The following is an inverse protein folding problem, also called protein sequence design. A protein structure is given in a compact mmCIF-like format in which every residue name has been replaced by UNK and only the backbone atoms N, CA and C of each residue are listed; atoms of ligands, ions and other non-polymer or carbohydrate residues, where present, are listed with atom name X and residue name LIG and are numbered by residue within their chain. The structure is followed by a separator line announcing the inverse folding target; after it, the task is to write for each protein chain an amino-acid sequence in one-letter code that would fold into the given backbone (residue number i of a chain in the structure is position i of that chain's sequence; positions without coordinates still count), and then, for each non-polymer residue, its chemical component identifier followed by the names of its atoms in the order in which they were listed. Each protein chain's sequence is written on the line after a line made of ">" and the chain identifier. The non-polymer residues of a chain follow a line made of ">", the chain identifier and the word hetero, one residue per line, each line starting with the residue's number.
data_IF_942157852387
#
_entry.id   IF_942157852387
#
_cell.length_a   1.000
_cell.length_b   1.000
_cell.length_c   1.000
_cell.angle_alpha   90.00
_cell.angle_beta   90.00
_cell.angle_gamma   90.00
#
_symmetry.space_group_name_H-M   'P 1'
#
loop_
_entity.id
_entity.type
_entity.pdbx_description
1 polymer ?
#
# COMPACT_ATOMS: atom_id res chain seq x y z
N UNK A 1 -15.32 -13.03 -20.44
CA UNK A 1 -14.84 -12.87 -18.74
C UNK A 1 -14.84 -14.30 -18.80
N UNK A 2 -13.76 -14.98 -18.34
CA UNK A 2 -13.93 -16.41 -17.95
C UNK A 2 -14.67 -16.86 -16.62
N UNK A 3 -14.70 -17.89 -16.20
CA UNK A 3 -14.91 -18.61 -14.49
C UNK A 3 -14.42 -19.59 -14.17
N UNK A 4 -14.12 -19.00 -12.75
CA UNK A 4 -13.46 -20.11 -11.59
C UNK A 4 -14.73 -20.39 -10.90
N UNK A 5 -14.85 -21.56 -10.82
CA UNK A 5 -16.01 -22.16 -9.57
C UNK A 5 -15.51 -22.17 -8.41
N UNK A 6 -16.02 -21.98 -7.66
CA UNK A 6 -15.52 -22.34 -6.18
C UNK A 6 -16.86 -23.03 -5.11
N UNK A 7 -16.06 -24.01 -4.09
CA UNK A 7 -16.83 -24.85 -3.14
C UNK A 7 -18.06 -23.55 -1.85
N UNK A 8 -16.67 -22.65 -1.57
CA UNK A 8 -17.45 -21.64 -0.62
C UNK A 8 -16.24 -20.45 -0.83
N UNK A 9 -16.94 -19.49 -0.85
CA UNK A 9 -16.42 -18.04 -0.38
C UNK A 9 -16.28 -17.80 0.93
N UNK A 10 -15.68 -18.34 2.32
CA UNK A 10 -15.96 -17.98 3.23
C UNK A 10 -15.76 -16.56 3.48
N UNK A 11 -17.31 -16.01 4.41
CA UNK A 11 -17.43 -14.48 5.11
C UNK A 11 -17.31 -13.58 4.37
N UNK A 12 -17.93 -13.72 2.85
CA UNK A 12 -17.31 -12.38 2.04
C UNK A 12 -15.63 -11.88 1.89
N UNK A 13 -14.69 -12.84 2.22
CA UNK A 13 -13.34 -12.53 2.57
C UNK A 13 -12.89 -12.27 0.82
N UNK A 14 -12.32 -11.46 0.48
CA UNK A 14 -11.67 -10.74 -0.96
C UNK A 14 -10.51 -11.90 -1.85
N UNK A 15 -10.44 -13.19 -0.79
CA UNK A 15 -9.53 -13.93 -1.13
C UNK A 15 -10.39 -15.59 -1.64
N UNK A 16 -10.19 -15.73 -2.68
CA UNK A 16 -10.44 -17.48 -3.49
C UNK A 16 -9.06 -17.83 -2.92
N UNK A 17 -8.23 -19.45 -2.20
CA UNK A 17 -7.68 -19.99 -1.91
C UNK A 17 -7.31 -20.67 -3.05
N UNK A 18 -6.63 -21.74 -3.28
CA UNK A 18 -6.16 -22.78 -4.43
C UNK A 18 -7.26 -23.58 -4.20
N UNK A 19 -7.06 -24.07 -2.86
CA UNK A 19 -7.69 -25.46 -2.40
C UNK A 19 -9.57 -24.94 -1.98
N UNK A 20 -10.07 -23.87 -2.08
CA UNK A 20 -11.29 -23.23 -2.80
C UNK A 20 -11.48 -24.03 -3.80
N UNK A 21 -11.05 -23.92 -5.36
CA UNK A 21 -11.50 -23.80 -6.74
C UNK A 21 -11.40 -24.80 -7.16
N UNK A 22 -13.23 -25.31 -7.48
CA UNK A 22 -13.10 -26.74 -7.61
C UNK A 22 -13.44 -27.09 -9.59
N UNK A 23 -13.51 -25.91 -9.91
CA UNK A 23 -13.02 -26.02 -11.82
C UNK A 23 -12.83 -24.14 -12.06
N UNK A 24 -11.92 -24.12 -13.23
CA UNK A 24 -11.76 -22.77 -13.82
C UNK A 24 -11.89 -23.15 -15.16
N UNK A 25 -12.61 -22.07 -16.31
CA UNK A 25 -12.05 -22.52 -17.90
C UNK A 25 -11.18 -21.99 -18.13
N UNK A 26 -9.98 -22.25 -17.78
CA UNK A 26 -8.64 -22.10 -18.11
C UNK A 26 -8.38 -20.48 -17.75
N UNK A 27 -8.47 -19.77 -17.51
CA UNK A 27 -7.93 -18.41 -17.49
C UNK A 27 -6.55 -18.53 -17.64
N UNK A 28 -6.12 -17.06 -18.04
CA UNK A 28 -4.54 -16.89 -18.14
C UNK A 28 -4.36 -16.55 -16.76
N UNK A 29 -2.98 -16.48 -16.51
CA UNK A 29 -2.68 -15.40 -15.19
C UNK A 29 -2.68 -14.48 -15.20
N UNK A 30 -3.10 -14.06 -14.50
CA UNK A 30 -3.52 -12.29 -13.98
C UNK A 30 -4.64 -12.00 -14.97
N UNK A 31 -5.61 -12.47 -15.56
CA UNK A 31 -6.62 -11.99 -16.33
C UNK A 31 -8.16 -11.69 -15.34
N UNK A 32 -8.62 -11.41 -15.84
CA UNK A 32 -10.13 -11.02 -15.07
C UNK A 32 -11.30 -12.16 -14.95
N UNK A 33 -11.46 -12.49 -13.89
CA UNK A 33 -12.60 -13.61 -13.67
C UNK A 33 -13.55 -13.56 -13.43
N UNK A 34 -14.82 -14.30 -13.60
CA UNK A 34 -16.04 -14.20 -12.68
C UNK A 34 -15.89 -15.21 -11.48
N UNK A 35 -15.92 -15.21 -10.47
CA UNK A 35 -16.23 -16.17 -9.33
C UNK A 35 -18.11 -16.31 -9.14
N UNK A 36 -18.07 -18.13 -9.28
CA UNK A 36 -19.12 -18.53 -9.74
C UNK A 36 -19.49 -19.71 -8.37
N UNK A 37 -20.40 -19.60 -7.38
CA UNK A 37 -20.60 -19.92 -6.19
C UNK A 37 -22.20 -20.90 -6.29
N UNK A 38 -21.90 -22.04 -6.03
CA UNK A 38 -23.34 -22.50 -6.31
C UNK A 38 -24.66 -21.70 -7.72
N UNK A 39 -23.48 -22.12 -9.05
CA UNK A 39 -24.46 -21.22 -10.37
C UNK A 39 -24.56 -19.90 -9.71
N UNK A 40 -24.32 -19.48 -8.97
CA UNK A 40 -24.53 -17.98 -8.80
C UNK A 40 -23.17 -16.97 -8.67
N UNK A 41 -23.05 -16.03 -9.31
CA UNK A 41 -21.75 -14.92 -9.87
C UNK A 41 -21.54 -14.46 -8.02
N UNK A 42 -20.76 -14.71 -7.45
CA UNK A 42 -20.40 -13.67 -5.92
C UNK A 42 -19.14 -12.61 -6.22
N UNK A 43 -18.07 -12.34 -7.39
CA UNK A 43 -17.67 -11.31 -7.56
C UNK A 43 -16.71 -11.54 -8.86
N UNK A 44 -16.01 -10.66 -8.99
CA UNK A 44 -15.00 -10.93 -10.31
C UNK A 44 -13.62 -10.03 -9.38
N UNK A 45 -12.54 -11.20 -10.13
CA UNK A 45 -11.13 -10.69 -9.07
C UNK A 45 -10.08 -11.15 -10.38
N UNK A 46 -8.92 -10.85 -9.84
CA UNK A 46 -7.57 -11.65 -10.68
C UNK A 46 -7.05 -12.68 -10.58
N UNK A 47 -7.57 -13.78 -11.35
CA UNK A 47 -6.72 -14.93 -11.16
C UNK A 47 -5.16 -15.19 -11.14
N UNK A 48 -4.76 -16.09 -10.74
CA UNK A 48 -3.42 -16.37 -10.76
C UNK A 48 -3.35 -17.65 -10.71
N UNK A 49 -3.17 -19.13 -11.12
CA UNK A 49 -2.77 -20.34 -10.69
C UNK A 49 -1.73 -20.83 -9.55
N UNK A 50 -0.92 -20.30 -9.91
CA UNK A 50 0.50 -20.36 -9.25
C UNK A 50 0.69 -19.60 -8.19
N UNK A 51 -0.10 -18.98 -7.59
CA UNK A 51 -0.38 -18.17 -6.00
C UNK A 51 -1.58 -19.18 -5.13
N UNK A 52 -0.95 -19.24 -3.65
CA UNK A 52 -1.88 -20.00 -3.09
C UNK A 52 -3.50 -19.03 -2.83
N UNK A 53 -3.39 -17.79 -2.90
CA UNK A 53 -4.54 -16.66 -3.40
C UNK A 53 -4.54 -16.97 -4.63
N UNK A 54 -5.51 -18.28 -5.54
CA UNK A 54 -5.86 -17.94 -6.91
C UNK A 54 -6.51 -17.35 -7.58
N UNK A 55 -7.30 -16.41 -6.58
CA UNK A 55 -8.53 -15.17 -7.06
C UNK A 55 -8.61 -14.06 -5.81
N UNK A 56 -7.33 -13.13 -6.26
CA UNK A 56 -8.17 -11.73 -5.89
C UNK A 56 -9.36 -11.11 -6.39
N UNK A 57 -10.58 -10.79 -5.35
CA UNK A 57 -11.50 -10.37 -5.64
C UNK A 57 -11.72 -8.58 -5.08
N UNK A 58 -11.71 -7.78 -6.22
CA UNK A 58 -11.69 -6.30 -6.35
C UNK A 58 -13.00 -5.67 -6.05
N UNK A 59 -14.17 -7.04 -6.78
CA UNK A 59 -15.72 -6.88 -6.93
C UNK A 59 -16.41 -7.70 -6.07
N UNK A 60 -17.57 -7.79 -6.00
CA UNK A 60 -18.61 -8.48 -5.50
C UNK A 60 -19.77 -8.51 -6.55
N UNK A 61 -19.55 -7.84 -7.45
CA UNK A 61 -20.38 -7.81 -8.63
C UNK A 61 -19.83 -8.15 -9.71
N UNK A 62 -20.05 -8.25 -11.28
CA UNK A 62 -19.92 -8.76 -12.50
C UNK A 62 -19.17 -7.49 -12.52
N UNK A 63 -17.91 -7.39 -12.74
CA UNK A 63 -17.20 -5.83 -13.43
C UNK A 63 -16.31 -6.02 -14.04
N UNK A 64 -15.80 -5.43 -14.66
CA UNK A 64 -14.36 -5.23 -15.24
C UNK A 64 -13.36 -4.02 -14.57
N UNK A 65 -12.18 -4.94 -14.99
CA UNK A 65 -11.43 -3.55 -14.04
C UNK A 65 -10.80 -2.52 -15.10
N UNK A 66 -12.13 -1.62 -15.55
CA UNK A 66 -11.49 -0.85 -16.12
C UNK A 66 -10.97 0.68 -15.76
N UNK A 67 -10.63 1.62 -16.54
CA UNK A 67 -9.66 3.06 -16.23
C UNK A 67 -11.19 3.66 -14.97
N UNK A 68 -12.12 3.40 -15.38
CA UNK A 68 -13.16 4.40 -14.75
C UNK A 68 -13.59 3.82 -13.31
N UNK A 69 -13.62 2.02 -13.47
CA UNK A 69 -13.76 1.14 -12.45
C UNK A 69 -12.44 1.87 -11.01
N UNK A 70 -10.86 1.75 -11.55
CA UNK A 70 -9.65 2.29 -11.39
C UNK A 70 -10.01 4.14 -10.48
N UNK A 71 -10.33 4.86 -11.11
CA UNK A 71 -9.96 6.16 -11.03
C UNK A 71 -11.17 6.52 -9.79
N UNK A 72 -12.54 5.70 -10.20
CA UNK A 72 -13.36 5.81 -8.93
C UNK A 72 -13.26 5.07 -7.65
N UNK A 73 -11.96 3.76 -7.83
CA UNK A 73 -11.38 3.48 -6.57
C UNK A 73 -10.60 4.59 -5.73
N UNK A 74 -9.71 4.88 -6.64
CA UNK A 74 -8.52 5.98 -5.86
C UNK A 74 -9.25 7.04 -5.42
N UNK A 75 -10.81 7.67 -6.45
CA UNK A 75 -11.36 8.93 -5.78
C UNK A 75 -12.00 8.33 -4.48
N UNK A 76 -12.49 7.45 -4.22
CA UNK A 76 -13.28 7.39 -2.97
C UNK A 76 -12.21 7.12 -1.69
N UNK A 77 -11.32 7.07 -2.38
CA UNK A 77 -10.10 6.45 -1.16
C UNK A 77 -9.29 7.45 -0.76
N UNK A 78 -9.10 8.57 -2.37
CA UNK A 78 -9.16 9.74 -1.18
C UNK A 78 -9.70 10.82 -0.30
N UNK A 79 -11.03 10.33 -0.76
CA UNK A 79 -12.27 10.86 0.27
C UNK A 79 -12.16 9.82 1.68
N UNK A 80 -12.03 9.11 2.01
CA UNK A 80 -12.35 8.62 3.17
C UNK A 80 -11.13 8.68 3.76
N UNK A 81 -9.46 9.88 3.16
CA UNK A 81 -8.58 10.25 3.98
C UNK A 81 -8.50 11.73 3.95
N UNK A 82 -9.63 12.43 3.83
CA UNK A 82 -9.85 13.93 3.56
C UNK A 82 -8.98 14.37 4.75
N UNK A 83 -9.19 13.99 5.78
CA UNK A 83 -8.75 14.26 6.77
C UNK A 83 -7.60 13.92 7.60
N UNK A 84 -6.57 13.46 6.66
CA UNK A 84 -5.54 13.30 7.30
C UNK A 84 -4.02 13.66 7.02
N UNK A 85 -4.26 15.69 6.11
CA UNK A 85 -2.98 16.39 5.63
C UNK A 85 -2.55 15.79 3.95
N UNK A 86 -1.53 16.30 4.42
CA UNK A 86 -1.20 16.14 2.63
C UNK A 86 -0.77 14.71 2.11
N UNK A 87 -0.08 13.52 3.50
CA UNK A 87 0.79 12.97 3.04
C UNK A 87 0.12 11.47 4.42
N UNK A 88 -0.06 10.83 3.67
CA UNK A 88 -0.71 9.40 4.32
C UNK A 88 -0.83 8.35 3.05
N UNK A 89 -1.19 6.82 3.87
CA UNK A 89 -1.44 5.77 2.53
C UNK A 89 -2.80 6.51 2.18
N UNK A 90 -2.79 5.88 0.98
CA UNK A 90 -3.63 6.17 0.17
C UNK A 90 -4.93 5.36 -0.69
N UNK A 91 -3.76 4.18 -1.04
CA UNK A 91 -4.18 2.73 -1.41
C UNK A 91 -4.06 1.63 -0.52
N UNK A 92 -4.63 0.98 -0.05
CA UNK A 92 -4.40 -0.11 1.27
C UNK A 92 -4.91 -1.32 0.59
N UNK A 93 -4.51 -1.58 -0.49
CA UNK A 93 -4.87 -3.23 -1.19
C UNK A 93 -6.21 -3.76 -1.10
N UNK A 94 -6.52 -4.66 -0.86
CA UNK A 94 -7.77 -5.51 -0.39
C UNK A 94 -9.18 -4.36 0.04
N UNK A 95 -8.95 -3.39 1.12
CA UNK A 95 -9.43 -2.65 1.71
C UNK A 95 -10.03 -1.58 1.10
N UNK A 96 -9.31 -1.34 0.05
CA UNK A 96 -10.06 0.16 -0.89
C UNK A 96 -10.13 -0.95 -2.74
N UNK A 97 -10.35 -2.44 -2.43
CA UNK A 97 -10.49 -3.12 -3.23
C UNK A 97 -9.98 -2.91 -4.74
N UNK A 98 -8.75 -2.75 -4.62
CA UNK A 98 -7.27 -2.74 -5.65
C UNK A 98 -6.32 -3.81 -4.90
N UNK A 99 -6.84 -4.82 -5.15
CA UNK A 99 -6.03 -6.33 -4.88
C UNK A 99 -4.19 -5.82 -5.07
N UNK A 100 -3.47 -5.93 -4.09
CA UNK A 100 -1.91 -6.41 -4.08
C UNK A 100 -1.45 -4.59 -4.40
N UNK A 101 -2.47 -4.02 -4.71
CA UNK A 101 -2.28 -2.25 -4.82
C UNK A 101 -2.14 -1.47 -3.48
N UNK A 102 -0.39 -0.90 -2.99
CA UNK A 102 -0.53 0.13 -1.93
C UNK A 102 0.31 1.18 -2.65
N UNK A 103 -0.85 2.56 -2.20
CA UNK A 103 0.32 3.89 -2.30
C UNK A 103 -0.24 4.50 -1.53
N UNK A 104 1.08 5.53 -1.32
CA UNK A 104 1.29 6.28 0.02
C UNK A 104 1.83 7.29 -0.83
N UNK A 105 1.12 8.56 -0.39
CA UNK A 105 1.33 10.03 -0.93
C UNK A 105 2.04 10.66 0.21
N UNK A 106 3.25 11.17 -0.68
CA UNK A 106 4.25 11.82 0.20
C UNK A 106 4.17 13.75 -0.33
N UNK A 107 3.15 14.53 0.13
CA UNK A 107 2.93 15.30 -0.38
C UNK A 107 2.47 15.36 -1.81
N UNK A 108 3.50 15.77 -3.11
CA UNK A 108 2.84 15.77 -4.62
C UNK A 108 3.66 14.33 -5.34
N UNK A 109 4.40 13.33 -4.07
CA UNK A 109 5.02 11.96 -4.57
C UNK A 109 4.46 11.50 -4.34
N UNK A 110 4.50 10.43 -5.31
CA UNK A 110 3.85 9.04 -4.73
C UNK A 110 5.22 7.67 -5.08
N UNK A 111 4.70 6.64 -3.98
CA UNK A 111 5.64 5.55 -3.30
C UNK A 111 4.10 4.66 -3.77
N UNK A 112 4.94 3.84 -4.78
CA UNK A 112 3.52 2.48 -5.56
C UNK A 112 4.21 1.10 -5.01
N UNK A 113 3.51 -0.08 -4.56
CA UNK A 113 3.88 -1.05 -4.32
C UNK A 113 2.99 -2.31 -5.00
N UNK A 114 3.20 -3.09 -6.12
CA UNK A 114 2.49 -3.54 -6.66
C UNK A 114 2.62 -5.08 -6.47
N UNK A 115 1.88 -5.69 -5.67
CA UNK A 115 2.29 -7.24 -5.27
C UNK A 115 1.07 -8.31 -5.24
N UNK A 116 0.71 -8.33 -6.78
CA UNK A 116 -0.27 -9.28 -7.10
C UNK A 116 0.12 -9.18 -8.95
N UNK A 117 -0.02 -10.24 -9.18
CA UNK A 117 0.04 -10.16 -11.00
C UNK A 117 -0.86 -9.98 -11.49
N UNK A 118 -2.21 -9.45 -11.41
CA UNK A 118 -3.33 -9.01 -11.96
C UNK A 118 -3.29 -7.46 -12.32
N UNK A 119 -2.83 -7.14 -10.67
CA UNK A 119 -2.38 -5.77 -10.65
C UNK A 119 -1.04 -4.89 -11.40
N UNK A 120 0.24 -5.78 -11.65
CA UNK A 120 0.86 -5.51 -12.20
C UNK A 120 1.22 -5.69 -13.51
N UNK A 121 -0.12 -6.87 -14.61
CA UNK A 121 -0.34 -6.15 -15.74
C UNK A 121 -0.80 -5.28 -16.08
N UNK A 122 -1.78 -4.22 -15.03
CA UNK A 122 -2.64 -3.28 -15.34
C UNK A 122 -1.90 -1.60 -14.53
N UNK A 123 -0.42 -2.24 -14.29
CA UNK A 123 0.77 -0.77 -13.49
C UNK A 123 0.25 0.13 -14.09
N UNK A 124 0.56 -0.22 -15.67
CA UNK A 124 0.67 1.44 -16.25
C UNK A 124 -0.83 2.32 -16.00
N UNK A 125 -1.69 1.34 -16.60
CA UNK A 125 -3.47 2.04 -16.27
C UNK A 125 -3.32 2.86 -14.64
N UNK A 126 -2.14 2.18 -13.49
CA UNK A 126 -2.65 2.59 -12.22
C UNK A 126 -1.88 4.28 -12.46
N UNK A 127 -0.56 4.22 -13.00
CA UNK A 127 0.46 5.57 -12.93
C UNK A 127 -0.29 6.91 -13.72
N UNK A 128 -1.03 5.92 -14.92
CA UNK A 128 -1.77 7.09 -15.94
C UNK A 128 -3.03 7.39 -14.68
N UNK A 129 -3.94 7.03 -14.04
CA UNK A 129 -4.69 7.30 -13.39
C UNK A 129 -3.43 8.23 -12.40
N UNK A 130 -2.88 8.19 -11.57
CA UNK A 130 -2.42 8.62 -10.56
C UNK A 130 -2.04 10.00 -11.00
N UNK A 131 -1.18 10.24 -12.50
CA UNK A 131 -0.62 11.47 -13.19
C UNK A 131 -2.10 12.17 -13.20
N UNK A 132 -3.69 11.42 -14.07
CA UNK A 132 -4.89 12.30 -14.06
C UNK A 132 -5.30 13.09 -12.99
N UNK A 133 -5.46 12.47 -11.79
CA UNK A 133 -5.70 12.64 -10.36
C UNK A 133 -4.94 13.41 -9.77
N UNK A 134 -3.83 13.51 -9.52
CA UNK A 134 -3.01 14.29 -8.72
C UNK A 134 -1.96 15.56 -9.67
N UNK A 135 -2.05 15.25 -10.83
CA UNK A 135 -0.71 15.62 -11.20
C UNK A 135 0.79 15.66 -10.83
N UNK A 136 1.34 14.58 -10.34
CA UNK A 136 2.35 14.47 -9.23
C UNK A 136 3.80 15.23 -9.67
N UNK A 137 4.24 15.58 -8.97
CA UNK A 137 5.77 15.61 -9.14
C UNK A 137 6.59 14.47 -9.48
N UNK A 138 6.24 13.27 -8.73
CA UNK A 138 7.23 11.93 -9.20
C UNK A 138 6.23 10.78 -8.49
N UNK A 139 6.79 9.82 -9.09
CA UNK A 139 6.22 8.26 -8.87
C UNK A 139 7.39 7.56 -8.90
N UNK A 140 7.60 7.18 -7.94
CA UNK A 140 8.51 5.76 -7.56
C UNK A 140 7.61 4.27 -7.34
N UNK A 141 8.16 3.21 -8.14
CA UNK A 141 7.57 1.88 -8.07
C UNK A 141 8.62 1.27 -6.78
N UNK A 142 8.23 0.74 -6.16
CA UNK A 142 8.66 0.19 -4.60
C UNK A 142 8.77 -0.97 -4.18
N UNK A 143 8.17 -2.33 -5.07
CA UNK A 143 7.71 -3.58 -4.65
C UNK A 143 7.99 -3.82 -3.27
N UNK A 144 7.45 -5.11 -2.70
CA UNK A 144 7.73 -5.93 -1.53
C UNK A 144 8.21 -7.39 -2.83
N UNK A 145 9.87 -7.44 -2.56
CA UNK A 145 10.04 -8.40 -3.07
C UNK A 145 9.60 -10.02 -2.65
N UNK A 146 9.70 -10.36 -1.28
CA UNK A 146 9.09 -11.54 -1.20
C UNK A 146 7.90 -11.49 -1.48
N UNK A 147 6.88 -11.12 -1.68
CA UNK A 147 5.51 -10.90 -2.00
C UNK A 147 5.56 -11.43 -3.52
N UNK A 148 6.35 -10.18 -4.18
CA UNK A 148 6.56 -10.67 -5.92
C UNK A 148 6.88 -11.71 -6.12
N UNK A 149 7.68 -12.36 -5.70
CA UNK A 149 7.95 -13.61 -5.42
C UNK A 149 7.08 -14.88 -5.56
N UNK A 150 6.14 -15.15 -4.40
CA UNK A 150 5.19 -15.96 -4.34
C UNK A 150 3.91 -15.79 -5.50
N UNK A 151 4.34 -14.27 -6.25
CA UNK A 151 3.09 -14.37 -7.26
C UNK A 151 3.78 -14.50 -8.73
N UNK A 152 5.09 -15.21 -8.71
CA UNK A 152 5.94 -15.21 -10.02
C UNK A 152 6.54 -13.88 -10.55
N UNK A 153 6.75 -13.14 -9.78
CA UNK A 153 7.32 -11.61 -10.51
C UNK A 153 8.34 -11.15 -9.85
N UNK A 154 8.90 -10.51 -11.18
CA UNK A 154 10.56 -9.60 -10.77
C UNK A 154 10.47 -8.53 -9.88
N UNK A 155 10.66 -8.34 -9.43
CA UNK A 155 11.18 -7.20 -8.48
C UNK A 155 11.96 -6.38 -8.54
N UNK A 156 12.11 -4.97 -9.18
CA UNK A 156 12.43 -3.86 -9.20
C UNK A 156 12.01 -2.24 -8.68
N UNK A 157 13.00 -1.62 -7.87
CA UNK A 157 12.45 -0.66 -7.93
C UNK A 157 13.16 0.55 -8.83
N UNK A 158 12.16 1.26 -8.78
CA UNK A 158 12.47 2.50 -10.43
C UNK A 158 11.64 3.67 -10.24
N UNK A 159 12.04 4.60 -10.82
CA UNK A 159 11.48 5.90 -11.00
C UNK A 159 10.57 5.63 -12.37
N UNK A 160 9.43 5.83 -11.63
CA UNK A 160 8.40 5.60 -12.96
C UNK A 160 7.98 7.07 -13.93
N UNK A 161 7.76 7.91 -13.11
CA UNK A 161 7.82 9.33 -13.41
C UNK A 161 8.67 10.31 -12.69
N UNK A 162 8.47 11.90 -13.40
CA UNK A 162 9.22 13.09 -12.87
C UNK A 162 10.59 12.52 -12.03
N UNK A 163 10.83 13.47 -11.26
CA UNK A 163 12.13 13.51 -9.81
C UNK A 163 11.33 12.68 -8.97
N UNK A 164 12.14 12.23 -8.00
CA UNK A 164 12.32 12.01 -6.62
C UNK A 164 13.29 12.94 -6.06
N UNK A 165 12.83 14.17 -5.20
CA UNK A 165 13.91 14.54 -4.23
C UNK A 165 14.78 13.08 -3.59
N UNK A 166 15.76 13.03 -2.56
CA UNK A 166 16.66 12.61 -2.10
C UNK A 166 16.08 12.69 -0.47
N UNK A 167 15.34 14.00 -0.12
CA UNK A 167 14.18 13.23 1.04
C UNK A 167 12.85 14.14 0.53
N UNK A 168 11.76 13.98 1.16
CA UNK A 168 10.58 14.71 1.18
C UNK A 168 10.50 15.12 2.91
N UNK A 169 10.13 16.72 2.60
CA UNK A 169 9.67 17.60 4.16
C UNK A 169 8.36 16.39 4.03
N UNK A 170 7.47 15.71 5.05
CA UNK A 170 5.58 15.92 4.97
C UNK A 170 5.73 16.45 6.76
N UNK A 171 4.42 16.64 7.13
CA UNK A 171 4.10 16.74 7.72
C UNK A 171 3.01 16.12 8.45
N UNK A 172 2.83 15.57 9.74
CA UNK A 172 1.69 15.02 10.73
C UNK A 172 1.92 15.34 11.92
N UNK A 173 0.63 15.78 12.13
CA UNK A 173 -0.23 16.47 13.54
C UNK A 173 1.36 17.57 13.75
N UNK A 174 0.83 18.40 13.16
CA UNK A 174 1.90 19.60 13.44
C UNK A 174 3.59 19.40 13.47
N UNK A 175 4.13 18.17 12.97
CA UNK A 175 5.35 17.74 13.20
C UNK A 175 6.13 17.25 11.97
N UNK A 176 7.05 18.04 11.83
CA UNK A 176 7.76 17.93 10.32
C UNK A 176 8.56 16.68 10.44
N UNK A 177 8.63 15.78 9.60
CA UNK A 177 9.39 14.30 9.48
C UNK A 177 10.56 14.75 7.36
N UNK A 178 11.55 14.38 7.76
CA UNK A 178 12.35 14.34 6.31
C UNK A 178 12.63 12.58 5.98
N UNK A 179 11.42 11.89 4.98
CA UNK A 179 11.63 10.80 4.61
C UNK A 179 11.85 10.83 3.36
N UNK A 180 13.21 9.65 3.15
CA UNK A 180 13.98 9.30 2.20
C UNK A 180 13.32 8.27 1.41
N UNK A 181 12.35 8.16 0.31
CA UNK A 181 11.64 7.16 -0.25
C UNK A 181 12.19 6.19 -0.81
N UNK A 182 13.23 6.65 -1.46
CA UNK A 182 14.32 5.74 -2.40
C UNK A 182 15.04 4.67 -1.84
N UNK A 183 15.73 5.15 -0.42
CA UNK A 183 16.52 4.07 0.33
C UNK A 183 15.89 3.89 1.75
N UNK A 184 14.94 4.51 2.59
CA UNK A 184 14.23 4.32 3.51
C UNK A 184 12.88 3.04 3.52
N UNK A 185 13.03 2.30 4.67
CA UNK A 185 12.45 1.40 4.37
C UNK A 185 10.90 1.21 4.28
N UNK A 186 10.26 -0.03 3.59
CA UNK A 186 8.99 0.31 2.78
C UNK A 186 9.18 0.97 2.12
N UNK A 187 7.92 1.73 1.83
CA UNK A 187 7.84 2.76 1.09
C UNK A 187 8.42 3.91 1.83
N UNK A 188 9.03 3.95 2.91
CA UNK A 188 9.86 5.50 3.40
C UNK A 188 9.31 5.58 4.91
N UNK A 189 7.86 5.91 5.16
CA UNK A 189 7.60 6.30 6.12
C UNK A 189 6.23 5.01 7.01
N UNK A 190 6.33 5.19 7.93
CA UNK A 190 5.63 4.15 8.54
C UNK A 190 3.92 5.21 9.08
N UNK A 191 3.20 4.84 7.89
CA UNK A 191 1.64 5.53 8.65
C UNK A 191 0.72 5.11 9.38
N UNK A 192 1.25 3.71 9.24
CA UNK A 192 0.50 2.51 10.34
C UNK A 192 0.56 2.90 12.10
N UNK A 193 1.71 3.57 11.97
CA UNK A 193 2.03 4.05 13.48
C UNK A 193 1.43 5.52 14.00
N UNK A 194 1.07 6.25 13.01
CA UNK A 194 0.70 7.62 13.47
C UNK A 194 -0.48 7.50 15.16
N UNK A 195 -1.19 6.56 14.98
CA UNK A 195 -2.31 6.65 16.28
C UNK A 195 -1.83 6.59 17.61
N UNK A 196 -0.21 5.36 17.04
CA UNK A 196 0.43 4.85 18.32
C UNK A 196 1.03 5.48 18.68
N UNK A 197 1.83 6.83 17.77
CA UNK A 197 2.71 7.84 18.14
C UNK A 197 1.70 9.16 19.07
N UNK A 198 0.78 9.52 18.43
CA UNK A 198 0.21 10.25 19.42
C UNK A 198 -0.77 9.97 20.60
N UNK A 199 -0.69 8.74 20.68
CA UNK A 199 -1.38 8.04 22.06
C UNK A 199 -0.48 7.48 23.14
N UNK A 200 1.12 7.54 22.88
CA UNK A 200 2.13 7.37 23.07
C UNK A 200 2.16 8.45 24.00
N UNK A 201 2.10 10.16 23.21
CA UNK A 201 2.64 11.88 23.97
C UNK A 201 1.66 11.97 24.75
N UNK A 202 0.40 11.51 25.24
CA UNK A 202 -0.41 11.72 26.15
C UNK A 202 -0.02 11.10 27.48
N UNK A 203 1.07 10.15 27.20
CA UNK A 203 1.27 9.18 28.85
C UNK A 203 2.74 9.37 29.07
N UNK A 204 3.39 9.83 27.96
CA UNK A 204 4.57 9.95 28.29
C UNK A 204 5.08 11.31 29.09
N UNK A 205 6.17 10.86 30.13
CA UNK A 205 6.72 12.10 30.63
C UNK A 205 7.86 12.10 31.60
N UNK A 206 9.13 12.74 31.95
CA UNK A 206 10.28 12.52 32.24
C UNK A 206 11.21 12.18 31.48
N UNK A 207 11.74 10.73 31.66
CA UNK A 207 12.70 9.93 31.28
C UNK A 207 12.38 8.97 30.09
N UNK A 208 12.47 9.15 28.88
CA UNK A 208 11.95 7.95 27.49
C UNK A 208 12.67 7.55 26.69
N UNK A 209 12.88 6.23 26.88
CA UNK A 209 13.62 5.65 26.00
C UNK A 209 12.80 5.13 24.65
N UNK A 210 13.28 5.64 23.49
CA UNK A 210 12.62 4.83 22.36
C UNK A 210 13.87 3.99 21.36
N UNK A 211 13.14 2.29 21.63
CA UNK A 211 13.92 1.20 21.22
C UNK A 211 13.52 1.34 19.91
N UNK A 212 14.75 0.73 18.98
CA UNK A 212 14.05 0.88 17.49
C UNK A 212 13.67 2.02 17.03
N UNK A 213 13.94 3.18 17.19
CA UNK A 213 13.37 4.97 16.93
C UNK A 213 13.14 4.85 15.33
N UNK A 214 13.97 4.62 14.95
CA UNK A 214 14.47 4.76 13.48
C UNK A 214 14.67 5.93 12.69
N UNK A 215 14.26 6.69 12.07
CA UNK A 215 13.76 8.13 12.24
C UNK A 215 13.60 9.05 12.90
N UNK A 216 13.00 8.29 14.13
CA UNK A 216 12.98 8.94 15.21
C UNK A 216 10.96 10.07 15.47
N UNK A 217 10.00 8.80 15.51
CA UNK A 217 8.47 8.69 15.22
C UNK A 217 8.34 8.80 16.21
N UNK A 218 8.65 8.29 17.15
CA UNK A 218 7.77 8.30 18.48
C UNK A 218 8.89 9.02 19.62
N UNK A 219 9.72 9.15 19.29
CA UNK A 219 10.77 9.87 19.85
C UNK A 219 10.22 11.89 19.84
N UNK A 220 9.90 12.10 18.25
CA UNK A 220 9.72 12.98 18.26
C UNK A 220 7.95 13.88 18.81
N UNK A 221 7.18 12.82 18.85
CA UNK A 221 6.14 12.59 19.39
C UNK A 221 6.55 13.19 20.99
N UNK A 222 7.37 12.76 21.11
CA UNK A 222 7.09 12.76 22.99
C UNK A 222 8.23 13.68 23.44
N UNK A 223 9.33 14.26 22.33
CA UNK A 223 10.46 15.49 22.67
C UNK A 223 9.81 16.22 23.54
N UNK A 224 8.61 16.71 23.41
CA UNK A 224 8.11 17.79 24.30
C UNK A 224 7.75 17.58 25.79
N UNK A 225 7.70 16.34 26.28
CA UNK A 225 7.40 15.62 27.21
C UNK A 225 8.35 15.12 28.20
N UNK A 226 9.66 15.46 27.61
CA UNK A 226 10.86 15.11 29.00
C UNK A 226 11.88 14.40 27.59
N UNK A 227 12.93 14.01 28.70
CA UNK A 227 14.47 14.04 28.00
C UNK A 227 14.17 12.25 27.03
N UNK A 228 14.05 12.34 26.06
CA UNK A 228 14.37 11.57 25.07
C UNK A 228 15.48 10.68 24.76
N UNK A 229 15.96 9.06 24.78
CA UNK A 229 16.90 8.47 24.36
C UNK A 229 16.24 7.50 23.16
N UNK A 230 16.60 7.75 21.93
CA UNK A 230 16.27 7.18 20.43
C UNK A 230 17.31 6.07 20.39
N UNK A 231 17.04 4.61 20.19
CA UNK A 231 18.65 3.46 19.92
C UNK A 231 17.97 2.93 18.90
N UNK A 232 18.67 2.77 17.71
CA UNK A 232 18.62 2.40 16.55
C UNK A 232 19.58 1.74 15.69
N UNK A 233 19.97 0.53 14.92
CA UNK A 233 20.91 0.04 14.71
C UNK A 233 20.92 0.69 13.29
N UNK A 234 20.62 1.41 12.72
CA UNK A 234 21.15 1.69 11.41
C UNK A 234 21.37 3.60 11.45
N UNK A 235 22.56 3.63 11.48
CA UNK A 235 23.48 4.94 11.67
C UNK A 235 22.88 5.89 10.63
N UNK A 236 22.39 5.26 9.71
CA UNK A 236 21.31 6.59 8.62
C UNK A 236 20.26 7.09 9.11
N UNK A 237 19.33 5.79 9.65
CA UNK A 237 18.18 6.27 10.08
C UNK A 237 18.56 7.49 11.65
N UNK A 238 19.27 6.87 12.20
CA UNK A 238 19.78 7.86 13.57
C UNK A 238 20.21 9.40 12.84
N UNK A 239 20.89 9.59 11.63
CA UNK A 239 20.87 10.76 11.22
C UNK A 239 19.99 11.47 11.01
N UNK A 240 19.04 10.85 9.91
CA UNK A 240 17.17 11.33 9.79
C UNK A 240 17.03 11.86 10.96
N UNK A 241 16.81 11.22 12.00
CA UNK A 241 16.39 11.12 13.47
C UNK A 241 16.46 12.62 14.00
N UNK A 242 18.19 12.94 14.24
CA UNK A 242 18.45 14.13 14.47
C UNK A 242 18.46 15.24 13.79
N UNK A 243 18.22 14.97 12.54
CA UNK A 243 17.70 16.25 11.59
C UNK A 243 16.16 16.74 11.61
N UNK A 244 15.84 15.85 12.11
CA UNK A 244 14.03 15.81 12.47
C UNK A 244 13.51 16.60 13.92
N UNK A 245 14.85 16.14 14.32
CA UNK A 245 15.01 16.92 15.89
C UNK A 245 15.32 18.36 16.28
#
# INVERSE_FOLDING_TARGET
>A
MKKVIVYRRHLNHPWIFSNEVIKSENPSPGEVVKVEERKKVIGTGFYNPHSLITVRLFSDKEEDFSKEFLFNRIKNALTNRSNLGESFRLIYSESDRLPGLIIDKYRNFFVVEINCLGMDKRKELVFQTLKEIFNPEGIYEKPDQNLRKLEGLESENKLVYGKIPEVVEIEQDGIKFLVDIINGQKTGFFFDQRENRQKLAEFATGQILDCFCYTGGFSLYTAKKGNVLGIDSSEKAIEIAKKNA
#
